data_IF_408661922452
#
_entry.id   IF_408661922452
#
_cell.length_a   1.000
_cell.length_b   1.000
_cell.length_c   1.000
_cell.angle_alpha   90.00
_cell.angle_beta   90.00
_cell.angle_gamma   90.00
#
_symmetry.space_group_name_H-M   'P 1'
#
loop_
_entity.id
_entity.type
_entity.pdbx_description
1 polymer ?
#
# COMPACT_ATOMS: atom_id res chain seq x y z
N UNK A 1 17.80 -31.59 -45.69
CA UNK A 1 18.11 -32.00 -44.49
C UNK A 1 18.64 -30.73 -43.91
N UNK A 2 19.13 -29.88 -43.58
CA UNK A 2 19.76 -28.52 -43.22
C UNK A 2 18.60 -27.60 -43.39
N UNK A 3 17.78 -27.63 -44.48
CA UNK A 3 16.62 -26.14 -44.38
C UNK A 3 15.40 -26.43 -42.78
N UNK A 4 14.96 -27.76 -42.50
CA UNK A 4 13.86 -27.90 -41.82
C UNK A 4 14.58 -27.65 -40.06
N UNK A 5 15.85 -27.58 -39.78
CA UNK A 5 16.42 -27.63 -38.67
C UNK A 5 16.37 -25.89 -38.05
N UNK A 6 16.97 -25.38 -39.28
CA UNK A 6 16.98 -23.59 -39.60
C UNK A 6 15.30 -23.16 -38.84
N UNK A 7 14.38 -23.79 -39.20
CA UNK A 7 13.23 -23.34 -39.41
C UNK A 7 12.33 -23.51 -37.75
N UNK A 8 12.63 -24.62 -37.47
CA UNK A 8 12.43 -25.01 -36.37
C UNK A 8 13.08 -24.17 -35.02
N UNK A 9 14.53 -24.10 -35.09
CA UNK A 9 15.20 -23.02 -34.55
C UNK A 9 14.82 -21.99 -34.38
N UNK A 10 14.55 -20.97 -35.33
CA UNK A 10 13.96 -19.80 -36.02
C UNK A 10 12.45 -19.87 -34.71
N UNK A 11 11.85 -20.42 -35.26
CA UNK A 11 10.32 -20.67 -34.12
C UNK A 11 10.70 -20.85 -32.62
N UNK A 12 11.55 -21.88 -32.22
CA UNK A 12 11.90 -21.55 -31.26
C UNK A 12 12.26 -20.44 -30.59
N UNK A 13 13.61 -19.67 -30.90
CA UNK A 13 13.72 -18.49 -30.60
C UNK A 13 12.81 -17.52 -30.77
N UNK A 14 11.50 -17.20 -31.76
CA UNK A 14 10.57 -16.10 -31.66
C UNK A 14 9.59 -16.58 -30.85
N UNK A 15 9.08 -17.68 -29.98
CA UNK A 15 8.50 -18.57 -28.83
C UNK A 15 8.93 -17.69 -28.11
N UNK A 16 10.67 -17.63 -27.67
CA UNK A 16 10.99 -17.26 -26.33
C UNK A 16 11.16 -15.86 -26.71
N UNK A 17 11.24 -15.52 -27.43
CA UNK A 17 11.00 -13.63 -27.76
C UNK A 17 10.02 -13.32 -26.99
N UNK A 18 8.62 -13.65 -27.64
CA UNK A 18 7.24 -13.39 -27.38
C UNK A 18 6.58 -13.73 -25.88
N UNK A 19 7.78 -14.88 -25.20
CA UNK A 19 7.08 -15.40 -23.67
C UNK A 19 8.01 -14.17 -23.13
N UNK A 20 9.16 -13.72 -23.44
CA UNK A 20 9.83 -12.72 -22.21
C UNK A 20 8.85 -11.20 -22.95
N UNK A 21 9.02 -11.02 -24.01
CA UNK A 21 7.93 -9.61 -23.94
C UNK A 21 6.31 -9.60 -23.19
N UNK A 22 5.74 -11.01 -23.07
CA UNK A 22 4.08 -11.23 -22.21
C UNK A 22 5.15 -11.05 -21.19
N UNK A 23 5.85 -11.67 -20.36
CA UNK A 23 6.48 -11.39 -19.47
C UNK A 23 6.58 -9.70 -18.63
N UNK A 24 7.47 -9.34 -19.00
CA UNK A 24 7.77 -7.71 -19.36
C UNK A 24 6.46 -6.80 -19.45
N UNK A 25 5.75 -7.38 -20.21
CA UNK A 25 3.64 -6.07 -20.22
C UNK A 25 3.42 -6.46 -19.17
N UNK A 26 3.58 -7.92 -18.37
CA UNK A 26 2.93 -8.47 -17.61
C UNK A 26 2.99 -7.77 -16.26
N UNK A 27 4.81 -7.20 -16.38
CA UNK A 27 5.25 -6.82 -14.85
C UNK A 27 5.26 -5.81 -14.72
N UNK A 28 4.91 -4.61 -15.97
CA UNK A 28 5.08 -3.22 -16.14
C UNK A 28 3.60 -3.12 -15.84
N UNK A 29 2.55 -3.76 -16.20
CA UNK A 29 1.42 -3.42 -15.41
C UNK A 29 0.97 -3.96 -14.07
N UNK A 30 1.78 -4.90 -13.65
CA UNK A 30 1.62 -5.05 -11.94
C UNK A 30 2.00 -3.61 -11.73
N UNK A 31 3.38 -3.46 -11.86
CA UNK A 31 3.68 -2.25 -11.32
C UNK A 31 2.66 -1.02 -11.52
N UNK A 32 2.45 -1.01 -12.17
CA UNK A 32 1.63 0.23 -13.15
C UNK A 32 -0.06 0.34 -12.16
N UNK A 33 -0.58 -0.52 -12.19
CA UNK A 33 -2.02 -1.23 -11.87
C UNK A 33 -2.08 -1.62 -10.22
N UNK A 34 -1.21 -1.97 -9.93
CA UNK A 34 -1.49 -3.11 -9.16
C UNK A 34 -0.51 -2.36 -7.47
N UNK A 35 0.59 -1.21 -8.08
CA UNK A 35 1.98 -1.09 -6.42
C UNK A 35 1.89 0.51 -7.10
N UNK A 36 1.17 1.10 -6.09
CA UNK A 36 1.35 2.45 -6.32
C UNK A 36 2.72 3.29 -5.43
N UNK A 37 3.54 3.82 -5.48
CA UNK A 37 4.28 4.12 -4.86
C UNK A 37 4.05 5.56 -4.69
N UNK A 38 4.05 5.92 -3.22
CA UNK A 38 3.61 6.98 -2.70
C UNK A 38 4.98 7.58 -1.83
N UNK A 39 5.54 8.63 -1.99
CA UNK A 39 6.40 9.54 -0.97
C UNK A 39 5.47 9.48 0.54
N UNK A 40 5.96 9.76 1.85
CA UNK A 40 6.22 9.78 2.77
C UNK A 40 5.91 11.28 3.27
N UNK A 41 5.44 12.05 3.25
CA UNK A 41 6.09 13.49 3.54
C UNK A 41 5.11 13.79 5.09
N UNK A 42 6.31 14.24 5.82
CA UNK A 42 5.37 14.78 7.38
C UNK A 42 5.85 13.15 8.60
N UNK A 43 5.69 13.69 9.76
CA UNK A 43 6.45 12.93 10.70
C UNK A 43 5.21 12.29 11.48
N UNK A 44 3.93 12.58 10.89
CA UNK A 44 2.92 12.39 11.77
C UNK A 44 2.90 10.52 12.30
N UNK A 45 3.96 9.94 11.13
CA UNK A 45 4.08 8.49 11.56
C UNK A 45 5.32 8.30 11.58
N UNK A 46 6.11 8.52 11.89
CA UNK A 46 7.50 8.35 11.79
C UNK A 46 7.90 7.34 13.21
N UNK A 47 7.04 6.63 13.76
CA UNK A 47 6.77 5.23 14.72
C UNK A 47 7.20 4.14 13.92
N UNK A 48 6.15 4.20 12.65
CA UNK A 48 6.19 3.55 11.69
C UNK A 48 6.52 3.53 10.73
N UNK A 49 7.13 4.68 9.45
CA UNK A 49 6.96 5.25 8.72
C UNK A 49 8.11 6.69 8.51
N UNK A 50 9.40 6.05 8.09
CA UNK A 50 9.81 7.42 8.54
C UNK A 50 9.60 8.47 7.27
N UNK A 51 9.75 9.75 7.71
CA UNK A 51 9.78 11.03 6.75
C UNK A 51 10.91 11.00 5.75
N UNK A 52 10.44 10.77 4.35
CA UNK A 52 10.80 11.31 3.11
C UNK A 52 10.91 9.29 1.86
N UNK A 53 10.67 8.53 2.71
CA UNK A 53 10.28 6.96 2.67
C UNK A 53 9.34 7.47 1.52
N UNK A 54 9.94 5.80 1.00
CA UNK A 54 8.80 5.44 -0.39
C UNK A 54 8.10 4.26 0.21
N UNK A 55 6.78 4.46 0.31
CA UNK A 55 5.77 3.54 0.49
C UNK A 55 5.47 3.03 -0.49
N UNK A 56 4.96 1.63 -0.53
CA UNK A 56 4.65 1.15 -1.61
C UNK A 56 3.01 0.25 -1.20
N UNK A 57 1.91 1.38 -2.05
CA UNK A 57 0.92 0.72 -1.62
C UNK A 57 0.11 -0.09 -2.74
N UNK A 58 -1.24 -0.94 -2.19
CA UNK A 58 -1.44 -1.79 -2.65
C UNK A 58 -2.49 -0.91 -3.32
N UNK A 59 -2.70 -0.85 -4.82
CA UNK A 59 -3.94 0.10 -5.65
C UNK A 59 -5.57 -0.61 -5.89
N UNK A 60 -4.87 -2.15 -5.61
CA UNK A 60 -6.27 -2.87 -6.19
C UNK A 60 -7.11 -2.82 -5.18
N UNK A 61 -8.35 -2.07 -5.38
CA UNK A 61 -9.62 -2.62 -4.35
C UNK A 61 -10.15 -2.73 -3.05
N UNK A 62 -8.85 -1.70 -2.55
CA UNK A 62 -9.61 -1.46 -1.21
C UNK A 62 -11.15 -0.94 -1.09
N UNK A 63 -11.53 -1.60 -0.44
CA UNK A 63 -13.34 -1.92 -0.45
C UNK A 63 -13.04 -1.45 1.39
N UNK A 64 -14.39 -0.31 1.60
CA UNK A 64 -14.88 0.37 2.75
C UNK A 64 -14.50 -0.83 4.05
N UNK A 65 -15.44 -1.74 3.19
CA UNK A 65 -16.02 -3.33 4.36
C UNK A 65 -14.65 -4.10 4.36
N UNK A 66 -13.11 -3.49 3.80
CA UNK A 66 -12.09 -4.68 4.01
C UNK A 66 -11.53 -3.83 4.94
N UNK A 67 -11.44 -2.77 5.43
CA UNK A 67 -10.65 -1.57 6.44
C UNK A 67 -10.39 -2.88 7.91
N UNK A 68 -9.37 -2.85 7.92
CA UNK A 68 -9.40 -3.34 9.58
C UNK A 68 -8.79 -2.10 10.76
N UNK A 69 -9.38 -2.11 11.83
CA UNK A 69 -8.60 -1.37 13.08
C UNK A 69 -7.40 -1.13 13.08
N UNK A 70 -6.57 -0.45 13.16
CA UNK A 70 -4.92 -0.30 12.88
C UNK A 70 -4.31 -0.30 11.71
N UNK A 71 -5.37 -0.49 10.32
CA UNK A 71 -4.60 -0.50 9.28
C UNK A 71 -4.13 0.95 8.77
N UNK A 72 -2.94 0.91 7.88
CA UNK A 72 -2.42 2.08 7.16
C UNK A 72 -3.17 2.06 6.20
N UNK A 73 -3.79 3.45 6.04
CA UNK A 73 -4.04 3.40 4.59
C UNK A 73 -3.82 4.93 4.36
N UNK A 74 -4.01 4.93 2.69
CA UNK A 74 -3.62 6.40 1.96
C UNK A 74 -5.21 6.81 1.64
N UNK A 75 -5.25 8.03 2.27
CA UNK A 75 -6.46 8.77 1.71
C UNK A 75 -6.05 10.51 0.89
N UNK A 76 -7.17 10.56 0.01
CA UNK A 76 -7.35 11.95 -0.89
C UNK A 76 -7.58 13.08 0.42
N UNK A 77 -6.79 13.71 0.89
CA UNK A 77 -7.43 14.67 1.90
C UNK A 77 -7.81 16.15 0.50
N UNK A 78 -8.91 16.41 0.43
CA UNK A 78 -9.56 17.41 -0.40
C UNK A 78 -9.20 19.02 0.24
N UNK A 79 -9.20 19.01 1.39
CA UNK A 79 -9.12 20.37 2.27
C UNK A 79 -7.47 20.75 1.91
N UNK A 80 -6.67 20.02 1.97
CA UNK A 80 -4.60 19.91 1.38
C UNK A 80 -4.35 19.64 0.18
N UNK A 81 -5.52 19.27 -0.54
CA UNK A 81 -5.10 18.65 -2.33
C UNK A 81 -3.76 17.90 -2.20
N UNK A 82 -3.96 16.92 -1.71
CA UNK A 82 -2.92 15.68 -1.16
C UNK A 82 -3.49 14.42 -1.04
N UNK A 83 -2.38 13.50 -0.87
CA UNK A 83 -2.50 12.26 -0.42
C UNK A 83 -1.45 12.10 0.87
N UNK A 84 -2.35 11.78 1.69
CA UNK A 84 -2.23 11.52 3.67
C UNK A 84 -2.26 10.10 3.43
N UNK A 85 -1.14 10.00 4.66
CA UNK A 85 -1.53 8.62 5.34
C UNK A 85 -1.63 8.57 6.66
N UNK A 86 -2.41 7.71 7.20
CA UNK A 86 -3.08 7.86 8.25
C UNK A 86 -3.59 6.63 9.05
N UNK A 87 -3.13 6.21 9.93
CA UNK A 87 -3.91 4.84 10.45
C UNK A 87 -5.43 5.08 11.22
N UNK A 88 -5.89 3.59 10.85
CA UNK A 88 -7.11 3.20 11.19
C UNK A 88 -7.65 3.21 12.92
N UNK A 89 -8.23 4.10 13.21
CA UNK A 89 -8.88 4.39 14.83
C UNK A 89 -9.87 3.51 14.93
N UNK A 90 -10.76 3.82 14.16
CA UNK A 90 -12.24 3.28 14.45
C UNK A 90 -13.10 2.96 12.85
N UNK A 91 -13.67 2.44 13.40
CA UNK A 91 -14.75 1.60 11.92
C UNK A 91 -16.11 2.26 12.38
N UNK A 92 -17.02 1.80 11.18
CA UNK A 92 -18.32 2.36 11.52
C UNK A 92 -19.00 1.65 12.42
N UNK A 93 -19.54 2.39 13.49
CA UNK A 93 -20.71 2.49 14.13
C UNK A 93 -19.39 1.81 15.74
N UNK A 94 -18.20 2.03 15.85
CA UNK A 94 -17.58 2.15 16.73
C UNK A 94 -17.53 3.62 17.61
N UNK A 95 -17.44 3.55 18.97
CA UNK A 95 -17.73 4.67 20.25
C UNK A 95 -16.18 5.12 20.47
N UNK A 96 -15.24 6.18 20.02
CA UNK A 96 -13.96 6.33 20.15
C UNK A 96 -14.11 7.86 21.17
N UNK A 97 -13.43 7.29 22.56
CA UNK A 97 -12.85 8.29 23.41
C UNK A 97 -11.83 8.18 23.45
N UNK A 98 -10.70 9.41 24.14
CA UNK A 98 -9.56 9.65 24.65
C UNK A 98 -9.87 10.32 25.78
N UNK A 99 -9.20 9.66 26.88
CA UNK A 99 -9.44 10.53 27.94
C UNK A 99 -8.23 10.00 28.61
N UNK A 100 -7.53 11.56 29.79
CA UNK A 100 -6.48 10.58 30.50
C UNK A 100 -5.26 9.96 29.75
N UNK A 101 -5.20 10.15 28.61
CA UNK A 101 -3.78 10.16 27.19
C UNK A 101 -4.47 8.54 27.18
N UNK A 102 -5.46 7.99 27.44
CA UNK A 102 -6.02 6.85 26.88
C UNK A 102 -6.80 6.50 25.76
N UNK A 103 -6.66 5.78 24.90
CA UNK A 103 -7.45 5.48 23.46
C UNK A 103 -8.42 4.54 24.34
N UNK A 104 -9.82 4.74 24.20
CA UNK A 104 -10.74 3.70 24.64
C UNK A 104 -11.62 3.62 23.41
N UNK A 105 -12.01 2.81 22.97
CA UNK A 105 -12.41 2.23 21.44
C UNK A 105 -13.87 1.09 22.30
N UNK A 106 -14.76 1.31 22.14
CA UNK A 106 -16.69 0.59 22.46
C UNK A 106 -16.35 0.54 23.97
N UNK A 107 -15.81 1.31 24.61
CA UNK A 107 -15.42 0.97 25.91
C UNK A 107 -14.36 0.38 26.51
N UNK A 108 -13.61 0.02 25.96
CA UNK A 108 -12.49 -0.82 25.91
C UNK A 108 -10.85 0.30 25.95
N UNK A 109 -10.52 0.05 26.47
CA UNK A 109 -8.60 0.30 26.48
C UNK A 109 -8.38 -0.41 24.95
N UNK A 110 -7.72 0.56 24.17
CA UNK A 110 -7.10 0.24 23.09
C UNK A 110 -5.63 0.20 23.33
N UNK A 111 -4.66 -0.78 23.09
CA UNK A 111 -3.23 -0.39 22.56
C UNK A 111 -2.92 0.62 22.26
N UNK A 112 -1.53 1.44 22.53
CA UNK A 112 -1.56 2.64 22.10
C UNK A 112 0.30 2.42 21.35
N UNK A 113 0.75 0.96 21.19
CA UNK A 113 1.92 0.38 21.03
C UNK A 113 2.69 1.30 19.51
N UNK A 114 1.26 2.14 18.74
CA UNK A 114 2.26 2.77 17.39
C UNK A 114 2.26 4.33 17.82
N UNK A 115 1.71 5.08 19.36
CA UNK A 115 2.42 5.99 19.15
C UNK A 115 3.37 6.32 20.56
N UNK A 116 4.23 6.72 19.87
CA UNK A 116 5.32 7.26 20.87
C UNK A 116 4.95 8.23 21.67
N UNK A 117 5.30 8.32 23.28
CA UNK A 117 4.69 8.88 24.59
C UNK A 117 5.66 9.79 24.32
N UNK A 118 6.43 10.35 23.49
CA UNK A 118 7.06 11.64 23.33
C UNK A 118 6.51 12.47 22.47
N UNK A 119 5.40 12.42 21.96
CA UNK A 119 4.65 13.24 21.20
C UNK A 119 3.43 13.38 21.59
N UNK A 120 3.02 13.42 22.46
CA UNK A 120 1.74 13.84 23.66
C UNK A 120 1.83 14.73 24.65
N UNK A 121 2.35 15.29 24.13
CA UNK A 121 2.28 16.73 25.22
C UNK A 121 2.10 18.27 24.33
#
# INVERSE_FOLDING_TARGET
MVKGDNMKLKKRYLYSIIEMIVVIVVTICVFKFVVIPVRIDGTSMENTLHDQSIALINGIGIKAENIKRFDIIVLYSEALDEKIIKRVIGLPGDTIEFKDDVLYVNNQVTPQDFLDMNFVN
#
